data_IF_537606669234
#
_entry.id   IF_537606669234
#
_cell.length_a   1.000
_cell.length_b   1.000
_cell.length_c   1.000
_cell.angle_alpha   90.00
_cell.angle_beta   90.00
_cell.angle_gamma   90.00
#
_symmetry.space_group_name_H-M   'P 1'
#
loop_
_entity.id
_entity.type
_entity.pdbx_description
1 polymer ?
#
# COMPACT_ATOMS: atom_id res chain seq x y z
N UNK A 1 -5.41 -7.41 -8.22
CA UNK A 1 -4.49 -6.90 -7.98
C UNK A 1 -3.30 -7.55 -8.59
N UNK A 2 -3.24 -9.01 -8.56
CA UNK A 2 -1.81 -9.14 -9.50
C UNK A 2 -2.14 -9.49 -11.24
N UNK A 3 -3.34 -9.99 -10.79
CA UNK A 3 -3.81 -9.88 -12.56
C UNK A 3 -4.07 -8.64 -13.77
N UNK A 4 -4.15 -7.82 -12.89
CA UNK A 4 -4.37 -6.55 -13.23
C UNK A 4 -3.00 -5.78 -13.33
N UNK A 5 -1.64 -6.39 -12.16
CA UNK A 5 -0.26 -5.64 -12.84
C UNK A 5 0.28 -6.23 -14.22
N UNK A 6 -0.28 -7.40 -15.00
CA UNK A 6 -0.20 -7.88 -16.09
C UNK A 6 -0.16 -7.25 -17.38
N UNK A 7 -1.16 -5.83 -17.16
CA UNK A 7 -1.62 -4.98 -17.75
C UNK A 7 -0.37 -3.87 -18.12
N UNK A 8 0.44 -3.37 -16.94
CA UNK A 8 1.54 -2.68 -16.97
C UNK A 8 1.08 -1.01 -16.87
N UNK A 9 0.05 -0.88 -16.79
CA UNK A 9 -0.59 0.25 -16.05
C UNK A 9 0.19 0.61 -14.66
N UNK A 10 -0.05 2.06 -14.36
CA UNK A 10 0.26 2.36 -12.80
C UNK A 10 -1.12 1.96 -11.82
N UNK A 11 -1.17 1.20 -10.90
CA UNK A 11 -2.37 0.62 -10.38
C UNK A 11 -2.40 1.47 -8.60
N UNK A 12 -3.04 2.09 -8.33
CA UNK A 12 -3.17 2.39 -6.99
C UNK A 12 -4.32 1.66 -6.22
N UNK A 13 -3.65 1.20 -5.03
CA UNK A 13 -4.58 0.44 -4.11
C UNK A 13 -5.90 0.98 -3.68
N UNK A 14 -7.52 0.92 -3.93
CA UNK A 14 -8.21 2.20 -3.24
C UNK A 14 -8.99 1.66 -1.91
N UNK A 15 -8.42 0.56 -1.83
CA UNK A 15 -9.26 0.17 -0.51
C UNK A 15 -8.83 -1.53 0.30
N UNK A 16 -9.27 -1.31 1.72
CA UNK A 16 -8.69 -2.37 2.68
C UNK A 16 -7.22 -2.13 3.31
N UNK A 17 -7.25 -1.25 3.99
CA UNK A 17 -5.53 -0.56 4.48
C UNK A 17 -6.03 0.06 5.92
N UNK A 18 -6.26 -0.65 6.82
CA UNK A 18 -7.20 -0.51 7.79
C UNK A 18 -5.68 -0.71 9.25
N UNK A 19 -4.91 -1.58 9.11
CA UNK A 19 -3.31 -1.79 9.44
C UNK A 19 -2.76 -1.58 9.11
N UNK A 20 -1.37 -1.56 9.87
CA UNK A 20 0.12 -1.45 9.49
C UNK A 20 0.83 -2.79 8.88
N UNK A 21 0.37 -3.58 9.42
CA UNK A 21 0.59 -5.10 8.38
C UNK A 21 -0.38 -5.08 6.67
N UNK A 22 -1.17 -4.58 6.42
CA UNK A 22 -2.02 -4.32 5.28
C UNK A 22 -0.67 -3.26 4.68
N UNK A 23 -0.42 -2.32 5.25
CA UNK A 23 0.74 -1.65 4.81
C UNK A 23 2.00 -2.21 4.26
N UNK A 24 2.63 -3.19 5.09
CA UNK A 24 3.49 -4.10 5.21
C UNK A 24 3.21 -5.01 3.27
N UNK A 25 2.29 -5.75 3.68
CA UNK A 25 1.54 -6.62 2.89
C UNK A 25 1.65 -5.60 1.20
N UNK A 26 1.60 -4.74 1.23
CA UNK A 26 1.02 -4.04 -0.27
C UNK A 26 2.67 -3.55 -0.76
N UNK A 27 3.53 -3.21 0.76
CA UNK A 27 5.05 -2.99 -0.13
C UNK A 27 5.42 -4.93 -0.40
N UNK A 28 5.47 -5.56 -0.56
CA UNK A 28 5.58 -6.89 -0.59
C UNK A 28 5.44 -6.74 -1.92
N UNK A 29 3.85 -6.48 -2.10
CA UNK A 29 3.14 -6.71 -3.49
C UNK A 29 3.58 -5.91 -4.68
N UNK A 30 4.08 -4.50 -4.08
CA UNK A 30 4.70 -3.82 -4.66
C UNK A 30 6.10 -3.85 -5.11
N UNK A 31 7.04 -4.66 -4.39
CA UNK A 31 8.30 -5.47 -4.81
C UNK A 31 8.10 -6.62 -5.64
N UNK A 32 7.13 -7.45 -6.25
CA UNK A 32 6.65 -8.14 -7.09
C UNK A 32 6.18 -7.22 -8.15
N UNK A 33 5.45 -6.44 -8.07
CA UNK A 33 4.63 -5.99 -9.12
C UNK A 33 5.15 -4.68 -9.42
N UNK A 34 5.82 -3.81 -9.79
CA UNK A 34 6.66 -2.67 -9.60
C UNK A 34 5.50 -1.86 -10.23
N UNK A 35 4.53 -1.63 -11.01
CA UNK A 35 3.33 -0.82 -11.44
C UNK A 35 2.44 -0.77 -10.36
N UNK A 36 2.45 -0.81 -8.80
CA UNK A 36 1.95 -0.80 -7.99
C UNK A 36 2.64 0.40 -7.59
N UNK A 37 1.86 2.02 -7.70
CA UNK A 37 2.36 2.80 -7.28
C UNK A 37 2.15 3.85 -6.06
N UNK A 38 0.77 3.33 -5.38
CA UNK A 38 0.29 3.62 -4.29
C UNK A 38 -0.79 3.47 -3.31
N UNK A 39 -1.48 3.65 -2.21
CA UNK A 39 -2.59 3.24 -1.76
C UNK A 39 -3.42 4.44 -1.16
N UNK A 40 -4.42 3.91 -1.30
CA UNK A 40 -5.85 5.31 -0.90
C UNK A 40 -5.92 4.85 0.90
N UNK A 41 -5.78 5.79 1.73
CA UNK A 41 -6.16 5.30 2.92
C UNK A 41 -6.69 6.37 4.13
N UNK A 42 -8.23 6.04 3.86
CA UNK A 42 -9.37 6.91 4.89
C UNK A 42 -9.39 6.77 6.05
N UNK A 43 -10.69 5.96 6.20
CA UNK A 43 -11.52 5.50 7.78
C UNK A 43 -9.99 5.21 8.68
N UNK A 44 -8.90 3.97 8.02
CA UNK A 44 -7.93 4.03 9.19
C UNK A 44 -7.19 4.59 9.93
N UNK A 45 -6.95 5.67 9.37
CA UNK A 45 -6.60 7.38 9.85
C UNK A 45 -7.64 7.90 10.67
N UNK A 46 -8.99 8.12 10.62
CA UNK A 46 -10.06 8.75 11.39
C UNK A 46 -10.08 7.85 12.49
N UNK A 47 -10.52 6.63 12.54
CA UNK A 47 -10.37 5.42 13.27
C UNK A 47 -9.25 4.91 14.46
N UNK A 48 -8.46 5.66 13.94
CA UNK A 48 -7.05 5.55 14.40
C UNK A 48 -7.13 4.16 14.47
N UNK A 49 -6.92 3.22 13.88
CA UNK A 49 -6.05 1.52 13.55
C UNK A 49 -4.91 1.95 12.62
N UNK A 50 -4.89 3.30 12.36
CA UNK A 50 -3.71 3.35 11.33
C UNK A 50 -2.69 4.82 11.70
N UNK A 51 -1.50 4.50 12.67
CA UNK A 51 -1.02 5.94 12.90
C UNK A 51 -0.22 5.77 11.20
N UNK A 52 -0.49 7.38 10.71
CA UNK A 52 0.22 8.02 9.35
C UNK A 52 1.80 8.32 9.44
N UNK A 53 2.42 8.47 10.46
CA UNK A 53 3.92 8.55 10.73
C UNK A 53 4.39 7.05 10.35
N UNK A 54 3.94 5.65 10.79
CA UNK A 54 4.30 4.18 10.72
C UNK A 54 3.69 3.47 9.75
N UNK A 55 2.44 4.40 9.34
CA UNK A 55 2.50 3.64 7.47
C UNK A 55 3.47 4.63 6.79
N UNK A 56 3.88 5.53 6.70
CA UNK A 56 4.69 6.62 5.32
C UNK A 56 6.34 5.99 5.74
N UNK A 57 6.49 5.38 7.16
CA UNK A 57 8.14 4.49 7.46
C UNK A 57 7.78 3.52 6.96
N UNK A 58 6.84 2.28 7.21
CA UNK A 58 6.53 1.19 6.41
C UNK A 58 6.79 1.14 4.82
N UNK A 59 6.22 2.05 4.64
CA UNK A 59 5.97 2.78 2.96
C UNK A 59 7.38 2.82 2.36
N UNK A 60 8.26 3.77 3.06
CA UNK A 60 9.75 3.91 2.72
C UNK A 60 10.25 2.92 2.57
N UNK A 61 10.06 1.62 3.76
CA UNK A 61 11.14 0.50 3.39
C UNK A 61 11.22 -0.10 2.35
N UNK A 62 9.96 0.28 1.19
CA UNK A 62 9.64 -0.57 -0.12
C UNK A 62 10.81 0.25 -1.10
N UNK A 63 11.47 1.60 -0.71
CA UNK A 63 12.24 2.03 -1.71
C UNK A 63 13.84 2.01 -1.12
N UNK A 64 14.18 0.58 -1.78
CA UNK A 64 16.39 1.08 -1.99
C UNK A 64 16.52 0.98 -3.47
#
# INVERSE_FOLDING_TARGET
>A
LEQLAAVGLPIIASGGVTTLRDVEALVERARRAPNIVGAIVGRALYEGTLSLPEAIAAARSATH
#
